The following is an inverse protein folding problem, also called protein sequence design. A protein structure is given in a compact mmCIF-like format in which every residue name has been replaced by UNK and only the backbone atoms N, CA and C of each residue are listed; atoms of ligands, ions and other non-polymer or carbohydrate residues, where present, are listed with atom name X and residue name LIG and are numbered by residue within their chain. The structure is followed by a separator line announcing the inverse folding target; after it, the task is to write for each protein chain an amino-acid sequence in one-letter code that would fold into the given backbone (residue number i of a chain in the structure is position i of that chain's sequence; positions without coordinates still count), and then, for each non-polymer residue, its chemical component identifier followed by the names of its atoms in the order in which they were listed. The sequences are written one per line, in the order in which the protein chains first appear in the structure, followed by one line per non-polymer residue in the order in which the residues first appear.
data_IF_975737746819
#
_entry.id   IF_975737746819
#
_cell.length_a   1.000
_cell.length_b   1.000
_cell.length_c   1.000
_cell.angle_alpha   90.00
_cell.angle_beta   90.00
_cell.angle_gamma   90.00
#
_symmetry.space_group_name_H-M   'P 1'
#
loop_
_entity.id
_entity.type
_entity.pdbx_description
1 polymer ?
#
# COMPACT_ATOMS: atom_id res chain seq x y z
N UNK A 1 -23.67 5.64 -7.69
CA UNK A 1 -22.05 5.42 -6.59
C UNK A 1 -20.95 4.53 -6.72
N UNK A 2 -20.04 3.82 -8.02
CA UNK A 2 -19.28 3.36 -8.15
C UNK A 2 -19.02 2.66 -7.04
N UNK A 3 -18.64 1.39 -6.91
CA UNK A 3 -17.78 0.77 -5.33
C UNK A 3 -16.33 0.87 -5.78
N UNK A 4 -15.18 1.29 -4.98
CA UNK A 4 -14.02 1.53 -5.13
C UNK A 4 -13.52 -0.21 -5.00
N UNK A 5 -11.94 -0.35 -5.64
CA UNK A 5 -11.92 -1.57 -5.96
C UNK A 5 -11.71 -1.92 -4.75
N UNK A 6 -11.14 -3.25 -4.99
CA UNK A 6 -11.05 -4.36 -3.80
C UNK A 6 -9.75 -4.43 -3.00
N UNK A 7 -9.00 -3.77 -3.85
CA UNK A 7 -7.28 -3.27 -3.12
C UNK A 7 -6.77 -4.83 -3.11
N UNK A 8 -5.80 -5.01 -4.43
CA UNK A 8 -5.22 -5.46 -4.80
C UNK A 8 -3.79 -5.79 -4.36
N UNK A 9 -3.42 -6.95 -3.44
CA UNK A 9 -2.18 -7.26 -2.41
C UNK A 9 -0.96 -7.44 -3.40
N UNK A 10 -0.68 -6.12 -3.26
CA UNK A 10 0.68 -5.77 -4.07
C UNK A 10 1.63 -5.64 -2.94
N UNK A 11 2.90 -5.46 -3.31
CA UNK A 11 4.43 -4.77 -3.09
C UNK A 11 4.67 -3.36 -3.41
N UNK A 12 5.39 -2.74 -2.61
CA UNK A 12 5.67 -1.55 -2.98
C UNK A 12 6.24 -1.79 -4.67
N UNK A 13 7.27 -2.71 -4.83
CA UNK A 13 7.85 -2.45 -6.00
C UNK A 13 6.81 -3.50 -7.43
N UNK A 14 6.12 -3.91 -6.77
CA UNK A 14 5.13 -4.42 -7.64
C UNK A 14 4.27 -3.45 -8.17
N UNK A 15 3.99 -2.46 -7.61
CA UNK A 15 3.25 -0.95 -8.29
C UNK A 15 3.97 -0.02 -8.47
N UNK A 16 5.50 -0.01 -8.20
CA UNK A 16 6.24 0.61 -8.89
C UNK A 16 6.80 0.54 -10.51
N UNK A 17 6.77 -1.05 -10.65
CA UNK A 17 6.83 -1.95 -12.07
C UNK A 17 5.07 -1.90 -13.02
N UNK A 18 3.89 -1.94 -12.25
CA UNK A 18 2.71 -1.96 -12.83
C UNK A 18 1.87 -0.86 -12.06
N UNK A 19 2.21 0.55 -12.63
CA UNK A 19 0.99 1.24 -11.90
C UNK A 19 -0.15 1.04 -12.38
N UNK A 20 -0.37 0.57 -13.35
CA UNK A 20 -1.75 0.75 -13.61
C UNK A 20 -2.92 -0.16 -12.76
N UNK A 21 -2.52 -0.98 -11.95
CA UNK A 21 -3.33 -1.77 -11.09
C UNK A 21 -3.51 -0.31 -10.16
N UNK A 22 -4.95 0.03 -10.74
CA UNK A 22 -5.86 1.77 -9.73
C UNK A 22 -6.26 1.36 -8.07
N UNK A 23 -6.29 -0.07 -7.73
CA UNK A 23 -6.49 0.21 -6.32
C UNK A 23 -5.88 -1.44 -5.59
N UNK A 24 -5.07 -1.01 -4.74
CA UNK A 24 -4.07 -1.63 -4.23
C UNK A 24 -4.30 -1.90 -2.73
N UNK A 25 -3.51 -2.77 -2.06
CA UNK A 25 -3.72 -3.06 -0.58
C UNK A 25 -2.10 -3.22 -0.58
N UNK A 26 -1.16 -2.55 -0.09
CA UNK A 26 0.26 -2.54 0.26
C UNK A 26 0.66 -2.72 1.72
N UNK A 27 1.95 -2.36 2.18
CA UNK A 27 2.61 -2.03 3.46
C UNK A 27 4.03 -1.76 3.38
N UNK A 28 4.30 -0.43 4.18
CA UNK A 28 5.81 -0.15 4.30
C UNK A 28 5.45 0.67 5.87
N UNK A 29 6.87 1.28 5.61
CA UNK A 29 7.35 1.87 6.86
C UNK A 29 7.01 3.15 6.87
N UNK A 30 6.30 4.21 7.26
CA UNK A 30 5.87 5.66 7.12
C UNK A 30 6.92 6.30 7.53
N UNK A 31 7.36 7.23 6.86
CA UNK A 31 7.93 8.61 7.24
C UNK A 31 7.04 9.50 6.52
N UNK A 32 7.23 10.69 7.72
CA UNK A 32 6.25 11.98 7.39
C UNK A 32 7.51 12.73 6.37
N UNK A 33 6.61 13.34 5.43
CA UNK A 33 7.18 14.35 4.40
C UNK A 33 7.00 16.08 4.68
N UNK A 34 5.29 15.87 4.38
CA UNK A 34 4.89 17.32 4.69
C UNK A 34 3.45 16.97 4.67
N UNK A 35 2.35 17.98 5.24
CA UNK A 35 1.12 17.66 5.28
C UNK A 35 0.34 16.55 5.53
N UNK A 36 0.09 15.95 4.98
CA UNK A 36 -0.63 14.78 4.70
C UNK A 36 0.11 13.49 3.51
N UNK A 37 1.26 14.44 3.49
CA UNK A 37 2.03 13.13 2.48
C UNK A 37 3.37 12.66 3.33
N UNK A 38 3.47 11.03 2.77
CA UNK A 38 4.03 10.25 3.30
C UNK A 38 4.86 9.48 2.47
N UNK A 39 6.36 8.84 3.15
CA UNK A 39 7.30 8.01 1.91
C UNK A 39 6.51 6.44 2.99
N UNK A 40 6.29 5.38 2.34
CA UNK A 40 6.30 4.04 2.41
C UNK A 40 7.27 3.42 1.76
N UNK A 41 8.27 3.02 2.45
CA UNK A 41 9.69 2.14 2.44
C UNK A 41 9.53 0.77 2.67
N UNK A 42 9.93 0.03 1.91
CA UNK A 42 10.33 -1.63 1.99
C UNK A 42 11.11 -2.46 1.00
N UNK A 43 11.57 -2.78 1.65
CA UNK A 43 13.10 -3.32 0.80
C UNK A 43 13.81 -2.98 -0.21
N UNK A 44 13.69 -1.46 0.28
CA UNK A 44 14.64 -0.94 -0.68
C UNK A 44 13.62 0.09 -1.46
N UNK A 45 12.58 0.35 -1.68
CA UNK A 45 11.59 0.82 -2.74
C UNK A 45 10.87 1.19 -2.04
N UNK A 46 10.87 2.55 -2.54
CA UNK A 46 10.04 3.87 -2.05
C UNK A 46 8.64 3.66 -2.72
N UNK A 47 7.85 4.74 -1.88
CA UNK A 47 6.54 5.04 -2.75
C UNK A 47 5.91 6.26 -2.05
N UNK A 48 5.23 7.34 -2.53
CA UNK A 48 4.73 8.27 -2.18
C UNK A 48 3.33 7.90 -1.76
N UNK A 49 3.24 8.87 -0.32
CA UNK A 49 1.21 8.44 0.02
C UNK A 49 0.69 9.77 0.35
N UNK A 50 -0.05 9.56 -0.06
CA UNK A 50 -1.26 10.84 -0.08
C UNK A 50 -2.37 10.42 0.94
N UNK A 51 -2.11 11.04 2.15
CA UNK A 51 -2.99 10.25 3.46
C UNK A 51 -4.30 11.61 3.34
N UNK A 52 -4.47 12.45 2.71
CA UNK A 52 -5.46 13.14 2.55
C UNK A 52 -6.97 12.90 2.81
N UNK A 53 -7.44 11.76 2.52
CA UNK A 53 -8.53 11.06 3.04
C UNK A 53 -8.51 10.23 4.19
N UNK A 54 -7.56 10.44 5.43
CA UNK A 54 -7.54 9.89 6.79
C UNK A 54 -8.51 10.66 7.61
N UNK A 55 -8.59 11.48 7.36
CA UNK A 55 -9.31 12.75 7.67
C UNK A 55 -8.42 13.46 9.64
N UNK A 56 -8.34 14.40 9.75
CA UNK A 56 -7.34 15.21 10.93
C UNK A 56 -7.30 13.94 11.84
N UNK A 57 -7.95 13.46 12.38
CA UNK A 57 -7.78 12.76 13.90
C UNK A 57 -6.70 11.65 13.75
N UNK A 58 -6.59 11.04 12.51
CA UNK A 58 -5.65 9.76 12.96
C UNK A 58 -4.25 10.24 12.42
N UNK A 59 -3.56 10.20 13.75
CA UNK A 59 -2.11 10.12 14.45
C UNK A 59 -1.64 9.05 13.46
N UNK A 60 -0.43 9.41 12.40
CA UNK A 60 0.42 8.90 11.97
C UNK A 60 1.73 8.52 12.49
N UNK A 61 2.04 7.10 13.20
CA UNK A 61 3.53 7.16 13.95
C UNK A 61 4.13 7.34 13.16
N UNK A 62 5.14 7.79 12.57
CA UNK A 62 6.34 7.82 11.86
C UNK A 62 7.61 6.84 12.43
N UNK A 63 8.22 6.34 11.57
CA UNK A 63 9.07 4.63 11.27
C UNK A 63 8.65 3.70 11.62
N UNK A 64 6.90 3.66 11.91
CA UNK A 64 5.96 2.45 12.20
C UNK A 64 5.78 2.08 11.03
N UNK A 65 5.12 0.59 10.68
CA UNK A 65 4.89 0.05 9.87
C UNK A 65 3.45 -0.32 9.47
N UNK A 66 3.03 -0.06 8.51
CA UNK A 66 1.09 0.55 8.07
C UNK A 66 0.95 -0.28 6.99
N UNK A 67 -0.22 -1.25 7.28
CA UNK A 67 -0.77 -1.49 6.13
C UNK A 67 -2.21 -0.46 5.52
N UNK A 68 -1.87 -0.44 3.88
CA UNK A 68 -2.79 0.78 3.59
C UNK A 68 -3.37 0.24 2.33
N UNK A 69 -4.75 0.50 2.14
CA UNK A 69 -5.46 0.28 1.01
C UNK A 69 -5.75 1.92 0.43
N UNK A 70 -5.81 1.73 -0.95
CA UNK A 70 -5.64 3.00 -1.71
C UNK A 70 -5.87 2.66 -3.47
N UNK A 71 -5.59 4.25 -4.01
CA UNK A 71 -5.99 4.43 -5.36
C UNK A 71 -4.25 4.33 -5.61
N UNK A 72 -4.01 4.27 -6.56
CA UNK A 72 -2.67 4.23 -7.37
C UNK A 72 -3.41 5.48 -8.45
N UNK A 73 -2.34 6.71 -8.32
CA UNK A 73 -2.74 8.01 -9.15
C UNK A 73 -1.18 8.20 -10.22
N UNK A 74 -0.84 8.12 -11.29
CA UNK A 74 -0.06 8.05 -12.36
C UNK A 74 -0.05 9.89 -12.97
N UNK A 75 -0.51 10.33 -12.18
CA UNK A 75 -0.18 12.28 -12.81
C UNK A 75 0.69 12.98 -12.74
N UNK A 76 1.55 12.61 -11.76
CA UNK A 76 2.93 12.79 -11.50
C UNK A 76 3.79 12.29 -11.96
N UNK A 77 5.29 12.56 -12.19
CA UNK A 77 6.53 11.77 -12.61
C UNK A 77 6.37 10.37 -12.03
N UNK A 78 5.94 10.42 -10.58
CA UNK A 78 5.95 9.07 -9.57
C UNK A 78 4.82 8.81 -9.48
N UNK A 79 4.15 7.44 -9.22
CA UNK A 79 3.06 6.79 -9.01
C UNK A 79 3.10 7.48 -7.51
N UNK A 80 1.96 7.85 -6.92
CA UNK A 80 1.24 8.28 -5.51
C UNK A 80 0.04 7.43 -5.13
N UNK A 81 0.12 6.51 -3.95
CA UNK A 81 -0.49 5.68 -3.39
C UNK A 81 -1.76 6.47 -2.50
N UNK A 82 -2.65 7.22 -3.10
CA UNK A 82 -3.80 7.91 -2.37
C UNK A 82 -4.87 6.74 -1.38
N UNK A 83 -4.27 6.78 0.05
CA UNK A 83 -4.56 6.44 1.08
C UNK A 83 -6.27 6.43 1.86
N UNK A 84 -6.96 5.65 1.65
CA UNK A 84 -8.67 5.60 1.91
C UNK A 84 -8.30 4.57 3.38
N UNK A 85 -7.34 3.81 2.89
CA UNK A 85 -7.56 2.96 4.63
C UNK A 85 -6.13 3.27 5.13
N UNK A 86 -5.42 3.38 6.64
CA UNK A 86 -4.12 3.27 7.07
C UNK A 86 -4.27 2.53 8.21
N UNK A 87 -3.69 0.86 8.66
CA UNK A 87 -3.72 0.38 9.64
C UNK A 87 -2.42 0.49 10.37
N UNK A 88 -1.75 0.63 11.73
CA UNK A 88 -0.47 0.52 12.20
C UNK A 88 -0.45 -1.12 12.26
N UNK A 89 0.50 -1.77 11.63
CA UNK A 89 0.64 -3.29 11.86
C UNK A 89 2.35 -3.38 12.45
N UNK A 90 2.49 -2.54 13.47
CA UNK A 90 3.89 -3.12 14.27
C UNK A 90 3.80 -4.49 15.07
N UNK A 91 4.55 -5.18 14.61
CA UNK A 91 4.97 -6.14 15.06
C UNK A 91 4.53 -7.69 14.24
N UNK A 92 3.69 -7.29 12.94
CA UNK A 92 3.33 -7.75 11.75
C UNK A 92 4.55 -8.58 11.26
N UNK A 93 4.57 -10.13 11.53
CA UNK A 93 5.47 -11.00 10.45
C UNK A 93 5.85 -10.99 9.59
N UNK A 94 6.75 -10.69 8.97
CA UNK A 94 6.68 -10.45 7.30
C UNK A 94 6.97 -11.52 7.04
N UNK A 95 7.99 -12.81 7.07
CA UNK A 95 7.79 -13.97 7.02
C UNK A 95 6.79 -14.57 6.65
N UNK A 96 5.84 -15.05 7.86
CA UNK A 96 4.51 -15.11 7.56
C UNK A 96 3.26 -14.37 7.05
N UNK A 97 3.54 -13.32 6.62
CA UNK A 97 2.90 -12.43 5.10
C UNK A 97 3.22 -13.15 4.25
N UNK A 98 4.38 -12.96 3.66
CA UNK A 98 4.92 -13.51 2.47
C UNK A 98 4.53 -14.87 2.16
N UNK A 99 4.70 -16.17 2.98
CA UNK A 99 3.88 -17.03 2.71
C UNK A 99 3.14 -17.51 2.62
N UNK A 100 1.84 -16.32 3.30
CA UNK A 100 0.53 -16.56 3.28
C UNK A 100 0.09 -15.81 1.71
N UNK A 101 0.95 -14.72 1.63
CA UNK A 101 0.44 -14.53 0.06
C UNK A 101 0.70 -15.21 -0.78
N UNK A 102 2.41 -15.79 -0.82
CA UNK A 102 2.37 -16.64 -1.63
C UNK A 102 1.30 -17.95 -1.77
N UNK A 103 0.92 -18.42 -0.69
CA UNK A 103 -0.21 -19.56 -0.79
C UNK A 103 -1.38 -19.19 -1.59
N UNK A 104 -2.05 -17.94 -1.21
CA UNK A 104 -2.83 -17.06 -1.73
C UNK A 104 -3.05 -16.79 -3.40
N UNK A 105 -1.49 -16.81 -3.78
CA UNK A 105 -0.75 -16.54 -5.52
C UNK A 105 -1.41 -17.86 -6.37
N UNK A 106 -0.88 -18.69 -5.23
CA UNK A 106 -0.89 -19.92 -5.86
C UNK A 106 -2.15 -20.28 -6.04
N UNK A 107 -2.78 -20.41 -5.33
CA UNK A 107 -4.97 -20.62 -5.43
C UNK A 107 -4.98 -19.74 -6.02
N UNK A 108 -4.91 -18.43 -6.60
CA UNK A 108 -5.29 -17.71 -7.65
C UNK A 108 -5.24 -17.76 -9.13
N UNK A 109 -4.16 -18.47 -9.13
CA UNK A 109 -3.45 -18.57 -10.53
C UNK A 109 -3.96 -19.74 -11.08
N UNK A 110 -4.18 -21.38 -10.05
CA UNK A 110 -4.72 -22.50 -10.50
C UNK A 110 -6.35 -22.14 -10.91
N UNK A 111 -6.84 -21.08 -10.36
CA UNK A 111 -8.40 -20.91 -10.37
C UNK A 111 -8.39 -20.14 -11.73
N UNK A 112 -7.48 -19.98 -12.38
CA UNK A 112 -7.64 -19.01 -13.92
C UNK A 112 -6.92 -19.96 -15.01
N UNK A 113 -6.60 -21.10 -14.47
CA UNK A 113 -5.78 -22.21 -15.58
C UNK A 113 -7.04 -23.11 -16.29
#
# INVERSE_FOLDING_TARGET
MELPGHGAIRYIEEILQDPSTKSVRTFGFLSHVSGNTFTAEFRDRRLQVDASLLGEQLVIKDGSLYMMIGEVETSEDRPTLRVRVARNVDGMDLNLFDAALSVRRKFEAELKA
#
